data_IF_263731432304
#
_entry.id   IF_263731432304
#
_cell.length_a   1.000
_cell.length_b   1.000
_cell.length_c   1.000
_cell.angle_alpha   90.00
_cell.angle_beta   90.00
_cell.angle_gamma   90.00
#
_symmetry.space_group_name_H-M   'P 1'
#
loop_
_entity.id
_entity.type
_entity.pdbx_description
1 polymer ?
#
# COMPACT_ATOMS: atom_id res chain seq x y z
N UNK A 1 -53.95 33.39 -79.50
CA UNK A 1 -54.11 33.61 -78.67
C UNK A 1 -54.44 32.44 -77.22
N UNK A 2 -53.29 31.72 -76.83
CA UNK A 2 -53.89 31.35 -75.28
C UNK A 2 -52.11 30.98 -74.73
N UNK A 3 -51.55 31.84 -73.92
CA UNK A 3 -50.00 31.99 -73.41
C UNK A 3 -50.36 31.11 -72.42
N UNK A 4 -49.95 29.83 -72.22
CA UNK A 4 -49.63 29.04 -71.09
C UNK A 4 -48.38 29.39 -70.06
N UNK A 5 -48.31 29.94 -69.40
CA UNK A 5 -47.48 30.22 -68.09
C UNK A 5 -47.18 28.74 -67.16
N UNK A 6 -45.89 28.87 -67.19
CA UNK A 6 -45.11 27.72 -66.53
C UNK A 6 -44.71 28.17 -65.48
N UNK A 7 -45.91 27.88 -64.17
CA UNK A 7 -45.26 28.49 -62.67
C UNK A 7 -44.49 27.57 -62.23
N UNK A 8 -42.93 27.98 -62.46
CA UNK A 8 -41.95 27.69 -61.30
C UNK A 8 -42.10 27.25 -60.08
N UNK A 9 -41.94 26.15 -60.32
CA UNK A 9 -42.25 25.57 -58.53
C UNK A 9 -40.67 25.83 -57.47
N UNK A 10 -40.65 26.75 -57.18
CA UNK A 10 -39.61 26.90 -56.03
C UNK A 10 -39.65 25.95 -55.17
N UNK A 11 -38.47 24.85 -55.46
CA UNK A 11 -38.32 24.27 -53.95
C UNK A 11 -37.16 24.67 -53.70
N UNK A 12 -37.50 24.80 -52.17
CA UNK A 12 -36.90 25.76 -51.14
C UNK A 12 -36.02 24.35 -50.55
N UNK A 13 -35.00 23.96 -50.90
CA UNK A 13 -34.10 23.09 -50.48
C UNK A 13 -32.99 23.92 -49.25
N UNK A 14 -34.12 23.34 -48.03
CA UNK A 14 -33.98 23.15 -46.61
C UNK A 14 -32.29 22.97 -46.81
N UNK A 15 -31.32 23.41 -46.90
CA UNK A 15 -30.24 22.96 -46.29
C UNK A 15 -30.16 22.18 -45.11
N UNK A 16 -30.38 21.12 -44.43
CA UNK A 16 -29.89 20.42 -43.45
C UNK A 16 -27.92 20.69 -43.39
N UNK A 17 -27.67 21.68 -42.56
CA UNK A 17 -26.63 21.83 -41.85
C UNK A 17 -26.51 20.60 -41.16
N UNK A 18 -25.79 19.46 -41.63
CA UNK A 18 -25.06 18.49 -40.96
C UNK A 18 -23.94 19.20 -40.35
N UNK A 19 -24.21 19.47 -38.84
CA UNK A 19 -23.13 19.87 -38.06
C UNK A 19 -22.09 18.89 -37.68
N UNK A 20 -20.87 19.53 -38.36
CA UNK A 20 -19.81 18.75 -38.59
C UNK A 20 -19.69 18.51 -36.80
N UNK A 21 -19.90 16.85 -36.32
CA UNK A 21 -19.64 16.75 -34.52
C UNK A 21 -18.04 16.57 -34.75
N UNK A 22 -17.48 17.68 -34.20
CA UNK A 22 -16.18 17.60 -33.69
C UNK A 22 -16.01 16.18 -32.82
N UNK A 23 -15.77 15.35 -33.60
CA UNK A 23 -15.13 14.07 -32.62
C UNK A 23 -13.82 14.81 -31.97
N UNK A 24 -13.93 15.11 -30.63
CA UNK A 24 -13.15 15.54 -29.88
C UNK A 24 -12.71 14.09 -29.74
N UNK A 25 -11.33 14.09 -29.77
CA UNK A 25 -10.60 12.68 -29.15
C UNK A 25 -10.49 13.04 -27.57
N UNK A 26 -11.44 12.18 -27.67
CA UNK A 26 -11.68 11.35 -25.97
C UNK A 26 -9.82 11.10 -25.19
N UNK A 27 -9.63 12.15 -24.21
CA UNK A 27 -8.55 12.08 -24.08
C UNK A 27 -8.09 10.55 -23.83
N UNK A 28 -7.18 9.95 -24.30
CA UNK A 28 -6.63 8.35 -24.32
C UNK A 28 -6.61 8.52 -22.54
N UNK A 29 -6.00 9.54 -21.64
CA UNK A 29 -6.54 9.58 -19.89
C UNK A 29 -7.40 8.68 -19.72
N UNK A 30 -8.52 8.42 -20.23
CA UNK A 30 -9.92 8.11 -19.66
C UNK A 30 -10.08 6.36 -19.53
N UNK A 31 -8.98 5.69 -20.01
CA UNK A 31 -8.56 4.49 -20.14
C UNK A 31 -7.55 4.19 -19.24
N UNK A 32 -6.64 5.19 -18.48
CA UNK A 32 -5.61 4.64 -17.83
C UNK A 32 -6.22 4.33 -16.35
N UNK A 33 -5.58 3.01 -15.85
CA UNK A 33 -5.76 2.76 -14.50
C UNK A 33 -5.20 4.12 -13.89
N UNK A 34 -5.98 4.07 -12.46
CA UNK A 34 -5.67 5.39 -11.41
C UNK A 34 -3.84 5.35 -11.18
N UNK A 35 -3.57 6.56 -11.50
CA UNK A 35 -2.31 6.74 -11.32
C UNK A 35 -1.76 6.38 -9.91
N UNK A 36 -0.36 5.43 -9.94
CA UNK A 36 0.05 4.96 -8.95
C UNK A 36 0.45 6.05 -7.51
N UNK A 37 -0.05 5.50 -6.47
CA UNK A 37 -0.09 6.42 -5.23
C UNK A 37 1.68 6.47 -5.13
N UNK A 38 1.83 7.11 -3.82
CA UNK A 38 3.24 7.10 -3.43
C UNK A 38 3.23 5.99 -2.09
N UNK A 39 4.51 5.63 -1.98
CA UNK A 39 4.57 4.38 -1.15
C UNK A 39 5.15 4.73 0.19
N UNK A 40 5.57 5.92 0.37
CA UNK A 40 6.06 6.48 2.06
C UNK A 40 4.12 6.77 2.60
N UNK A 41 3.79 7.59 1.96
CA UNK A 41 2.58 8.18 1.98
C UNK A 41 1.40 7.09 2.21
N UNK A 42 1.65 5.91 1.68
CA UNK A 42 0.39 4.95 1.40
C UNK A 42 0.93 3.96 2.70
N UNK A 43 2.24 4.15 3.28
CA UNK A 43 2.67 2.95 4.51
C UNK A 43 2.07 4.13 5.62
N UNK A 44 1.69 5.18 5.59
CA UNK A 44 1.30 6.33 6.57
C UNK A 44 -0.26 6.19 6.86
N UNK A 45 -0.47 6.52 5.70
CA UNK A 45 -2.12 6.46 5.71
C UNK A 45 -2.66 5.34 6.10
N UNK A 46 -1.89 4.28 5.64
CA UNK A 46 -2.48 2.58 6.41
C UNK A 46 -2.00 2.71 7.67
N UNK A 47 -0.81 2.96 8.49
CA UNK A 47 -0.47 2.85 9.43
C UNK A 47 -1.91 3.86 10.26
N UNK A 48 -2.32 5.03 10.17
CA UNK A 48 -3.18 6.15 10.66
C UNK A 48 -4.08 5.41 10.97
N UNK A 49 -4.90 4.30 9.65
CA UNK A 49 -6.40 4.61 9.76
C UNK A 49 -6.84 2.88 10.01
N UNK A 50 -6.05 2.30 9.82
CA UNK A 50 -6.43 0.55 10.00
C UNK A 50 -6.54 -0.32 11.23
N UNK A 51 -5.76 -0.01 11.82
CA UNK A 51 -5.63 -0.47 13.08
C UNK A 51 -6.79 0.15 13.92
N UNK A 52 -7.34 0.77 13.36
CA UNK A 52 -9.04 1.30 14.31
C UNK A 52 -9.93 0.22 14.33
N UNK A 53 -10.05 -0.52 13.55
CA UNK A 53 -11.08 -1.36 13.06
C UNK A 53 -10.70 -2.83 13.63
N UNK A 54 -9.49 -3.16 13.33
CA UNK A 54 -9.18 -4.41 12.73
C UNK A 54 -7.23 -4.72 13.36
N UNK A 55 -7.05 -5.32 13.03
CA UNK A 55 -5.43 -6.05 13.71
C UNK A 55 -5.11 -5.68 11.94
N UNK A 56 -3.59 -4.89 11.71
CA UNK A 56 -3.07 -4.60 10.37
C UNK A 56 -2.52 -6.15 9.55
N UNK A 57 -3.37 -6.10 8.73
CA UNK A 57 -2.97 -7.58 8.31
C UNK A 57 -1.73 -7.20 7.41
N UNK A 58 -0.39 -8.09 7.05
CA UNK A 58 0.27 -7.88 6.42
C UNK A 58 0.54 -7.77 4.71
N UNK A 59 1.10 -7.47 4.17
CA UNK A 59 0.76 -7.17 2.60
C UNK A 59 1.28 -8.73 2.03
N UNK A 60 1.41 -9.44 2.46
CA UNK A 60 2.30 -10.79 1.74
C UNK A 60 0.62 -11.78 2.09
N UNK A 61 -0.28 -10.86 2.41
CA UNK A 61 -1.93 -12.25 3.13
C UNK A 61 -2.53 -12.27 1.96
N UNK A 62 -2.50 -11.62 0.96
CA UNK A 62 -3.44 -11.49 -0.34
C UNK A 62 -2.34 -11.07 -1.53
N UNK A 63 -3.12 -11.05 -2.86
CA UNK A 63 -2.76 -11.35 -4.09
C UNK A 63 -2.79 -9.60 -4.44
N UNK A 64 -1.95 -9.22 -5.23
CA UNK A 64 -2.12 -7.85 -5.68
C UNK A 64 -3.87 -7.52 -6.34
N UNK A 65 -4.41 -8.35 -6.70
CA UNK A 65 -5.75 -8.27 -7.80
C UNK A 65 -6.85 -8.58 -6.21
N UNK A 66 -6.25 -8.74 -5.30
CA UNK A 66 -7.19 -9.39 -4.36
C UNK A 66 -7.13 -7.99 -3.81
N UNK A 67 -6.07 -7.06 -3.31
CA UNK A 67 -5.62 -6.14 -2.48
C UNK A 67 -6.17 -4.65 -3.11
N UNK A 68 -6.18 -4.82 -4.60
CA UNK A 68 -7.23 -3.99 -5.41
C UNK A 68 -8.55 -3.68 -4.97
N UNK A 69 -9.04 -4.96 -4.88
CA UNK A 69 -10.93 -5.04 -4.39
C UNK A 69 -10.83 -4.29 -2.90
N UNK A 70 -9.69 -4.79 -2.48
CA UNK A 70 -9.82 -4.86 -0.91
C UNK A 70 -9.34 -3.32 -0.19
N UNK A 71 -8.88 -2.42 -1.04
CA UNK A 71 -8.15 -1.33 -0.55
C UNK A 71 -9.93 -0.67 -1.28
N UNK A 72 -10.34 -0.95 -2.10
CA UNK A 72 -11.60 -0.49 -2.50
C UNK A 72 -12.82 -0.15 -1.84
N UNK A 73 -13.17 -1.67 -0.70
CA UNK A 73 -13.79 -1.81 0.09
C UNK A 73 -13.34 -0.87 1.39
N UNK A 74 -12.70 -0.75 2.09
CA UNK A 74 -11.45 0.11 2.94
C UNK A 74 -11.87 1.34 2.62
N UNK A 75 -11.69 1.81 1.51
CA UNK A 75 -11.48 3.07 1.02
C UNK A 75 -13.39 4.08 1.58
N UNK A 76 -14.32 3.47 1.08
CA UNK A 76 -15.76 3.47 1.75
C UNK A 76 -15.88 3.43 3.21
N UNK A 77 -15.33 2.32 3.62
CA UNK A 77 -15.34 1.94 5.33
C UNK A 77 -14.89 3.03 5.91
N UNK A 78 -13.82 3.15 5.56
CA UNK A 78 -12.53 3.50 6.39
C UNK A 78 -12.58 5.59 6.21
N UNK A 79 -13.40 5.80 5.25
CA UNK A 79 -13.96 7.36 4.66
C UNK A 79 -12.55 7.71 4.19
N UNK A 80 -11.44 7.22 3.45
CA UNK A 80 -10.34 7.34 2.67
C UNK A 80 -10.67 8.34 1.52
N UNK A 81 -10.34 9.05 0.85
CA UNK A 81 -10.03 10.18 -0.43
C UNK A 81 -9.52 9.52 -1.50
N UNK A 82 -9.27 9.36 -2.53
CA UNK A 82 -9.07 8.93 -3.58
C UNK A 82 -7.43 8.85 -3.38
N UNK A 83 -7.03 9.93 -3.33
CA UNK A 83 -5.30 9.82 -3.37
C UNK A 83 -4.82 8.71 -2.26
N UNK A 84 -5.61 8.67 -0.86
CA UNK A 84 -5.13 7.88 0.22
C UNK A 84 -5.21 6.20 -0.21
N UNK A 85 -6.41 6.46 -0.66
CA UNK A 85 -6.48 4.67 -1.59
C UNK A 85 -5.56 4.43 -2.43
N UNK A 86 -4.90 5.08 -3.18
CA UNK A 86 -3.75 4.95 -4.16
C UNK A 86 -2.78 4.36 -3.55
N UNK A 87 -2.58 5.74 -2.43
CA UNK A 87 -1.24 5.55 -1.74
C UNK A 87 -1.71 4.19 -0.91
N UNK A 88 -2.06 3.87 -0.47
CA UNK A 88 -2.35 2.71 0.27
C UNK A 88 -1.95 1.45 -0.63
N UNK A 89 -3.03 1.21 -1.75
CA UNK A 89 -2.57 0.69 -2.49
C UNK A 89 -1.15 0.12 -3.44
N UNK A 90 -0.58 1.47 -3.47
CA UNK A 90 0.90 0.91 -4.21
C UNK A 90 1.76 0.73 -2.63
N UNK A 91 1.53 0.81 -1.80
CA UNK A 91 2.17 0.73 -0.29
C UNK A 91 2.00 -1.09 -0.32
N UNK A 92 0.74 -1.51 -0.34
CA UNK A 92 0.17 -2.57 -0.54
C UNK A 92 1.24 -3.88 -1.81
N UNK A 93 0.79 -3.37 -2.86
CA UNK A 93 1.28 -3.96 -4.00
C UNK A 93 2.91 -3.98 -4.07
N UNK A 94 3.43 -2.63 -3.56
CA UNK A 94 5.04 -3.01 -4.01
C UNK A 94 5.37 -3.91 -2.72
N UNK A 95 4.82 -3.81 -1.66
CA UNK A 95 5.31 -4.94 -0.02
C UNK A 95 5.19 -6.21 -0.16
N UNK A 96 4.55 -6.62 -1.36
CA UNK A 96 3.56 -8.07 -1.46
C UNK A 96 4.77 -8.96 -2.34
N UNK A 97 5.97 -9.10 -1.69
CA UNK A 97 6.83 -9.75 -2.34
C UNK A 97 6.30 -11.05 -1.85
N UNK A 98 6.19 -12.16 -2.47
CA UNK A 98 5.50 -13.47 -2.05
C UNK A 98 6.80 -13.88 -1.36
N UNK A 99 6.26 -13.93 0.04
CA UNK A 99 6.98 -15.70 1.13
C UNK A 99 6.47 -16.33 0.42
N UNK A 100 7.26 -17.73 -0.38
CA UNK A 100 7.25 -18.92 -0.75
C UNK A 100 7.64 -19.55 0.34
N UNK A 101 6.76 -19.81 1.12
CA UNK A 101 6.59 -21.18 2.39
C UNK A 101 5.57 -21.29 2.28
N UNK A 102 6.07 -22.85 2.33
CA UNK A 102 5.13 -24.48 2.59
C UNK A 102 4.66 -24.75 3.88
N UNK A 103 3.64 -24.92 4.67
CA UNK A 103 2.78 -24.65 6.08
C UNK A 103 3.84 -25.75 7.03
N UNK A 104 4.69 -24.94 7.32
CA UNK A 104 6.01 -25.17 8.36
C UNK A 104 6.39 -24.46 9.10
N UNK A 105 6.71 -24.73 10.80
CA UNK A 105 6.62 -24.07 11.84
C UNK A 105 7.63 -22.93 11.10
N UNK A 106 7.69 -21.96 11.71
CA UNK A 106 8.50 -21.08 10.94
C UNK A 106 10.18 -20.78 11.85
N UNK A 107 10.14 -22.23 12.76
CA UNK A 107 11.39 -22.40 13.64
C UNK A 107 12.42 -23.38 12.98
N UNK A 108 11.29 -23.98 12.01
CA UNK A 108 11.86 -25.07 11.21
C UNK A 108 12.21 -24.90 9.96
N UNK A 109 11.64 -23.62 9.46
CA UNK A 109 11.39 -23.10 7.99
C UNK A 109 13.08 -22.61 8.02
N UNK A 110 13.60 -22.74 6.64
CA UNK A 110 14.96 -22.12 6.45
C UNK A 110 14.74 -20.72 6.19
N UNK A 111 15.34 -19.72 6.88
CA UNK A 111 14.84 -18.18 6.15
C UNK A 111 14.64 -18.33 4.85
N UNK A 112 13.72 -17.02 4.50
CA UNK A 112 13.59 -16.47 3.15
C UNK A 112 14.97 -15.82 2.13
N UNK A 113 14.53 -16.00 0.57
CA UNK A 113 15.68 -15.56 0.21
C UNK A 113 15.51 -14.18 0.26
N UNK A 114 14.47 -13.46 0.96
CA UNK A 114 14.47 -11.77 1.17
C UNK A 114 15.16 -11.19 1.48
N UNK A 115 15.48 -9.71 1.68
CA UNK A 115 16.34 -9.33 2.27
C UNK A 115 15.60 -8.82 3.57
N UNK A 116 17.04 -8.53 4.71
CA UNK A 116 15.90 -7.37 5.93
C UNK A 116 15.29 -6.45 5.57
N UNK A 117 15.67 -5.58 4.42
CA UNK A 117 14.56 -4.28 3.70
C UNK A 117 13.60 -4.85 3.32
N UNK A 118 13.85 -6.01 2.43
CA UNK A 118 12.01 -6.18 1.75
C UNK A 118 11.25 -6.86 2.97
N UNK A 119 11.89 -7.66 3.72
CA UNK A 119 11.09 -7.79 5.09
C UNK A 119 10.54 -7.08 5.75
N UNK A 120 11.59 -5.84 5.81
CA UNK A 120 11.17 -4.66 7.06
C UNK A 120 9.67 -4.00 6.11
N UNK A 121 10.07 -3.46 5.04
CA UNK A 121 8.68 -3.05 3.78
C UNK A 121 7.59 -3.62 3.85
N UNK A 122 7.85 -5.12 4.07
CA UNK A 122 6.14 -5.97 4.24
C UNK A 122 5.32 -6.14 5.03
N UNK A 123 6.47 -6.10 6.34
CA UNK A 123 5.82 -6.35 7.59
C UNK A 123 6.14 -5.42 8.49
N UNK A 124 6.65 -5.08 8.74
CA UNK A 124 7.31 -3.90 10.15
C UNK A 124 7.24 -2.03 9.72
N UNK A 125 7.55 -1.73 8.18
CA UNK A 125 7.32 -0.58 8.15
C UNK A 125 6.07 0.00 8.28
N UNK A 126 4.77 -0.33 8.25
CA UNK A 126 3.42 -0.03 8.69
C UNK A 126 3.53 0.63 9.96
N UNK A 127 3.92 0.28 10.77
CA UNK A 127 3.77 0.70 12.38
C UNK A 127 5.37 1.90 12.80
N UNK A 128 6.41 0.80 12.27
CA UNK A 128 7.58 1.76 12.62
C UNK A 128 8.46 2.61 11.31
N UNK A 129 7.42 2.79 10.20
CA UNK A 129 7.44 4.14 9.21
C UNK A 129 8.93 3.92 8.59
N UNK A 130 8.92 4.53 7.38
CA UNK A 130 10.29 4.67 6.09
C UNK A 130 10.95 4.75 6.79
N UNK A 131 10.94 6.31 7.91
CA UNK A 131 12.00 7.01 8.42
C UNK A 131 12.57 6.50 9.95
N UNK A 132 12.31 5.15 10.12
CA UNK A 132 12.13 4.36 11.30
C UNK A 132 11.80 5.02 12.74
N UNK A 133 10.91 6.06 12.30
CA UNK A 133 10.66 6.74 14.12
C UNK A 133 9.50 6.37 14.24
N UNK A 134 9.15 5.65 13.74
CA UNK A 134 7.45 5.79 14.03
C UNK A 134 6.22 5.94 13.24
N UNK A 135 5.68 5.52 12.78
CA UNK A 135 3.84 5.83 12.20
C UNK A 135 2.93 6.55 13.64
N UNK A 136 2.99 6.27 14.43
CA UNK A 136 2.10 6.56 15.97
C UNK A 136 2.54 6.28 17.21
N UNK A 137 2.15 6.80 17.93
CA UNK A 137 2.84 6.76 19.39
C UNK A 137 2.59 5.68 20.21
N UNK A 138 4.21 5.52 20.59
CA UNK A 138 4.25 4.14 21.24
C UNK A 138 4.97 3.03 20.46
N UNK A 139 5.39 3.30 19.16
CA UNK A 139 6.36 2.58 18.67
C UNK A 139 7.64 3.42 18.75
N UNK A 140 8.75 2.84 18.89
CA UNK A 140 9.98 3.02 19.15
C UNK A 140 10.67 4.39 17.69
N UNK A 141 11.52 4.73 17.96
CA UNK A 141 12.06 5.66 16.87
C UNK A 141 13.63 5.08 17.22
N UNK A 142 13.95 4.44 16.00
CA UNK A 142 14.81 3.86 15.74
C UNK A 142 15.83 4.45 15.50
N UNK A 143 16.11 6.01 15.60
CA UNK A 143 17.25 6.79 15.04
C UNK A 143 18.04 7.34 16.09
N UNK A 144 17.43 6.55 17.32
CA UNK A 144 17.62 7.78 18.59
C UNK A 144 18.65 6.47 18.99
N UNK A 145 20.50 6.75 19.58
CA UNK A 145 21.21 6.00 20.16
C UNK A 145 20.98 5.94 21.38
N UNK A 146 19.99 6.06 22.11
CA UNK A 146 19.87 5.69 23.67
C UNK A 146 18.32 4.70 23.11
N UNK A 147 17.94 4.47 21.89
CA UNK A 147 16.54 4.08 21.82
C UNK A 147 16.45 2.61 21.84
N UNK A 148 15.55 1.67 21.05
CA UNK A 148 15.72 0.04 21.25
C UNK A 148 16.82 -0.41 20.46
N UNK A 149 17.66 0.62 19.88
CA UNK A 149 18.85 -0.11 18.80
C UNK A 149 19.92 -0.08 19.46
N UNK A 150 19.73 0.49 20.63
CA UNK A 150 21.05 0.51 22.01
C UNK A 150 21.22 -0.89 22.23
N UNK A 151 20.14 -1.93 22.19
CA UNK A 151 19.95 -3.38 23.02
C UNK A 151 20.41 -4.09 22.06
N UNK A 152 20.91 -5.70 22.72
CA UNK A 152 21.56 -6.77 22.06
C UNK A 152 20.64 -7.12 21.21
N UNK A 153 21.33 -7.75 19.84
CA UNK A 153 20.97 -8.40 19.06
C UNK A 153 20.09 -9.80 19.37
N UNK A 154 20.09 -10.48 20.45
CA UNK A 154 20.09 -11.28 21.52
C UNK A 154 18.41 -11.26 21.56
N UNK A 155 18.58 -9.60 22.82
CA UNK A 155 17.06 -8.88 23.17
C UNK A 155 16.16 -8.38 22.46
N UNK A 156 16.44 -8.10 21.31
CA UNK A 156 16.02 -7.56 19.81
C UNK A 156 15.52 -8.61 19.31
N UNK A 157 15.54 -9.81 18.95
CA UNK A 157 15.41 -10.93 18.21
C UNK A 157 14.16 -11.38 18.99
N UNK A 158 14.53 -11.86 20.65
CA UNK A 158 13.66 -12.31 21.40
C UNK A 158 12.25 -11.32 21.53
N UNK A 159 12.73 -9.86 21.54
CA UNK A 159 11.14 -9.09 21.39
C UNK A 159 10.46 -8.89 20.05
N UNK A 160 11.47 -9.18 18.69
CA UNK A 160 10.83 -9.35 17.90
C UNK A 160 10.01 -10.62 17.81
N UNK A 161 10.80 -11.74 17.78
CA UNK A 161 9.97 -13.09 17.80
C UNK A 161 8.62 -13.27 18.49
N UNK A 162 8.65 -12.68 20.06
CA UNK A 162 7.74 -13.14 20.64
C UNK A 162 6.73 -11.99 21.19
N UNK A 163 6.88 -10.53 20.32
CA UNK A 163 6.14 -9.50 20.61
C UNK A 163 6.82 -8.68 21.73
N UNK A 164 6.65 -7.28 21.77
CA UNK A 164 6.59 -6.68 23.31
C UNK A 164 6.32 -5.51 23.25
N UNK A 165 6.08 -5.07 24.62
CA UNK A 165 4.88 -4.30 25.10
C UNK A 165 6.04 -3.44 25.98
N UNK A 166 6.34 -2.05 25.40
CA UNK A 166 7.35 -1.35 25.68
C UNK A 166 6.07 -0.28 26.92
N UNK A 167 6.97 -0.30 28.54
CA UNK A 167 6.37 0.39 29.38
C UNK A 167 5.61 1.44 29.22
N UNK A 168 4.40 1.64 29.29
CA UNK A 168 3.79 3.07 28.54
C UNK A 168 3.23 3.33 27.03
N UNK A 169 3.82 2.78 26.61
CA UNK A 169 3.24 2.22 25.38
C UNK A 169 1.61 1.84 24.99
N UNK A 170 0.83 2.62 24.52
CA UNK A 170 -0.68 2.12 25.05
C UNK A 170 -1.35 0.85 23.21
N UNK A 171 0.14 0.31 22.77
CA UNK A 171 0.15 -1.06 22.13
C UNK A 171 1.06 -1.83 22.58
N UNK A 172 1.00 -3.29 22.23
CA UNK A 172 2.06 -3.73 22.08
C UNK A 172 2.68 -4.04 20.72
N UNK A 173 4.18 -4.39 20.45
CA UNK A 173 4.51 -4.97 19.30
C UNK A 173 3.63 -6.30 19.14
N UNK A 174 3.11 -6.70 18.28
CA UNK A 174 3.05 -8.21 17.93
C UNK A 174 4.11 -9.23 17.38
N UNK A 175 4.39 -10.60 18.33
CA UNK A 175 5.06 -11.50 17.67
C UNK A 175 5.31 -11.77 16.31
N UNK A 176 6.30 -11.82 15.98
CA UNK A 176 7.13 -11.82 14.23
C UNK A 176 6.07 -10.41 13.30
N UNK A 177 6.15 -9.48 14.47
CA UNK A 177 5.48 -8.19 13.46
C UNK A 177 4.52 -8.35 12.56
N UNK A 178 3.36 -9.42 13.71
CA UNK A 178 1.83 -10.00 13.05
C UNK A 178 2.41 -11.06 11.94
N UNK A 179 3.28 -11.31 11.74
CA UNK A 179 3.51 -12.14 10.20
C UNK A 179 4.04 -13.52 10.75
N UNK A 180 3.09 -14.55 10.79
CA UNK A 180 3.70 -15.46 11.65
C UNK A 180 4.74 -16.40 10.39
N UNK A 181 4.65 -16.36 9.52
CA UNK A 181 5.32 -16.78 8.74
C UNK A 181 6.82 -16.55 8.55
N UNK A 182 7.41 -15.50 9.62
CA UNK A 182 8.90 -14.78 9.49
C UNK A 182 9.73 -15.71 10.35
N UNK A 183 10.61 -16.63 9.81
CA UNK A 183 11.56 -17.23 10.32
C UNK A 183 12.23 -16.34 11.58
N UNK A 184 13.02 -17.17 12.25
CA UNK A 184 13.86 -16.58 13.01
C UNK A 184 15.51 -15.87 12.39
N UNK A 185 15.75 -16.98 11.01
CA UNK A 185 16.78 -16.13 10.29
C UNK A 185 16.24 -15.04 9.56
N UNK A 186 15.11 -14.89 9.04
CA UNK A 186 14.41 -13.66 8.59
C UNK A 186 14.47 -12.69 9.32
N UNK A 187 14.27 -12.75 11.22
CA UNK A 187 13.83 -11.78 11.74
C UNK A 187 15.62 -11.13 11.92
N UNK A 188 16.28 -12.44 12.18
CA UNK A 188 17.65 -11.41 12.12
C UNK A 188 18.39 -11.20 11.15
N UNK A 189 18.14 -11.03 9.98
CA UNK A 189 18.01 -10.19 8.75
C UNK A 189 17.30 -9.07 8.96
N UNK A 190 16.44 -8.67 9.36
CA UNK A 190 15.45 -7.18 9.93
C UNK A 190 16.35 -6.59 10.99
N UNK A 191 17.01 -7.44 11.66
CA UNK A 191 17.74 -6.68 12.76
C UNK A 191 18.76 -6.12 12.26
N UNK A 192 19.66 -6.66 11.15
CA UNK A 192 20.73 -6.62 10.77
C UNK A 192 20.32 -5.22 9.74
N UNK A 193 19.48 -4.72 8.99
CA UNK A 193 18.47 -4.06 8.09
C UNK A 193 18.52 -2.62 9.07
N UNK A 194 18.08 -2.76 10.22
CA UNK A 194 17.44 -1.57 11.14
C UNK A 194 18.88 -0.86 11.80
N UNK A 195 19.81 -1.94 12.37
CA UNK A 195 21.46 -1.58 12.69
C UNK A 195 21.81 -0.35 11.30
N UNK A 196 21.68 -1.25 9.89
CA UNK A 196 22.82 -0.59 8.98
C UNK A 196 21.68 1.17 8.72
N UNK A 197 20.24 0.67 8.41
CA UNK A 197 19.85 1.72 7.87
C UNK A 197 19.44 2.93 8.97
N UNK A 198 18.88 3.13 10.29
CA UNK A 198 18.88 3.65 11.07
C UNK A 198 19.65 3.45 12.78
N UNK A 199 20.43 2.53 12.64
CA UNK A 199 21.45 2.68 14.20
C UNK A 199 22.75 3.94 13.29
N UNK A 200 23.08 4.55 14.63
CA UNK A 200 23.93 5.89 15.26
C UNK A 200 25.44 5.52 14.97
#
# INVERSE_FOLDING_TARGET
MKTRLTKQLKTTVAAISIGASVLLPLPAAAFDFPEPGDFASGSKAWAENCARCHNIRPANELRDDQWLTTVFHMRVRAGLTGQEARDILTFLQTSNVALVQEPVRPDDAPASTLSGKEIYQQTCIACHGADGKGAFAGVPDFTDPQGRLSKSDEELLKNVQNGFQSPGSPMAMPPRGGNSALTGGDLQKVIKYLHSEFGS
#
